data_IF_352403715072
#
_entry.id   IF_352403715072
#
_cell.length_a   1.000
_cell.length_b   1.000
_cell.length_c   1.000
_cell.angle_alpha   90.00
_cell.angle_beta   90.00
_cell.angle_gamma   90.00
#
_symmetry.space_group_name_H-M   'P 1'
#
loop_
_entity.id
_entity.type
_entity.pdbx_description
1 polymer ?
#
# COMPACT_ATOMS: atom_id res chain seq x y z
N UNK A 1 1.43 -37.73 45.98
CA UNK A 1 1.46 -37.59 44.40
C UNK A 1 1.25 -36.28 44.02
N UNK A 2 2.71 -35.37 43.59
CA UNK A 2 3.27 -34.44 43.03
C UNK A 2 2.29 -34.89 41.20
N UNK A 3 1.62 -33.86 40.94
CA UNK A 3 1.28 -34.01 39.01
C UNK A 3 2.51 -33.37 38.61
N UNK A 4 3.42 -34.03 37.93
CA UNK A 4 4.20 -33.01 37.16
C UNK A 4 3.67 -32.42 36.04
N UNK A 5 3.04 -31.08 36.00
CA UNK A 5 2.53 -30.42 35.06
C UNK A 5 3.55 -30.09 33.84
N UNK A 6 3.22 -31.23 32.64
CA UNK A 6 4.17 -30.98 31.38
C UNK A 6 4.41 -29.89 30.79
N UNK A 7 5.33 -29.44 31.59
CA UNK A 7 5.11 -27.32 30.62
C UNK A 7 5.88 -28.12 29.15
N UNK A 8 4.97 -28.13 28.64
CA UNK A 8 5.19 -28.19 27.65
C UNK A 8 4.43 -26.69 26.82
N UNK A 9 5.08 -26.15 26.24
CA UNK A 9 4.63 -24.68 26.09
C UNK A 9 3.47 -24.72 25.38
N UNK A 10 2.26 -24.29 25.05
CA UNK A 10 1.70 -23.76 23.78
C UNK A 10 1.68 -23.30 22.81
N UNK A 11 1.50 -23.88 21.40
CA UNK A 11 1.65 -22.90 20.09
C UNK A 11 1.85 -21.56 20.28
N UNK A 12 0.80 -21.14 21.01
CA UNK A 12 0.86 -19.13 21.60
C UNK A 12 2.42 -18.84 21.63
N UNK A 13 2.53 -19.64 22.92
CA UNK A 13 3.85 -19.18 23.96
C UNK A 13 4.78 -18.99 23.20
N UNK A 14 4.76 -20.70 22.02
CA UNK A 14 6.27 -20.95 21.22
C UNK A 14 6.26 -19.69 20.52
N UNK A 15 5.32 -19.09 19.49
CA UNK A 15 5.17 -18.26 18.42
C UNK A 15 5.93 -16.50 19.22
N UNK A 16 5.14 -16.67 20.21
CA UNK A 16 5.61 -15.59 20.84
C UNK A 16 7.18 -15.16 21.29
N UNK A 17 7.88 -16.87 21.74
CA UNK A 17 8.87 -16.76 21.91
C UNK A 17 10.13 -17.00 20.72
N UNK A 18 9.24 -17.30 19.38
CA UNK A 18 9.97 -17.61 18.68
C UNK A 18 10.46 -15.72 18.13
N UNK A 19 9.13 -15.49 17.47
CA UNK A 19 9.03 -13.57 17.40
C UNK A 19 10.04 -12.80 18.22
N UNK A 20 9.69 -13.32 19.53
CA UNK A 20 11.22 -12.55 20.46
C UNK A 20 12.33 -12.58 19.88
N UNK A 21 12.70 -13.56 19.59
CA UNK A 21 13.78 -14.24 19.13
C UNK A 21 14.47 -13.94 18.12
N UNK A 22 13.27 -13.31 17.05
CA UNK A 22 13.50 -13.08 15.45
C UNK A 22 13.78 -11.22 15.99
N UNK A 23 13.23 -10.87 16.74
CA UNK A 23 13.33 -9.60 17.22
C UNK A 23 14.58 -9.30 17.79
N UNK A 24 14.99 -9.57 18.70
CA UNK A 24 16.35 -9.80 19.70
C UNK A 24 17.51 -9.90 17.98
N UNK A 25 17.43 -11.29 17.63
CA UNK A 25 18.78 -11.31 16.17
C UNK A 25 18.72 -9.95 15.71
N UNK A 26 17.56 -9.29 15.21
CA UNK A 26 17.44 -8.39 14.53
C UNK A 26 18.22 -7.20 15.15
N UNK A 27 17.72 -6.92 16.32
CA UNK A 27 18.45 -5.90 17.43
C UNK A 27 19.62 -5.92 17.75
N UNK A 28 20.37 -7.23 17.62
CA UNK A 28 21.92 -7.43 17.53
C UNK A 28 22.51 -7.00 16.37
N UNK A 29 22.06 -7.95 15.09
CA UNK A 29 22.65 -7.39 13.82
C UNK A 29 22.78 -5.91 13.32
N UNK A 30 21.38 -5.29 13.67
CA UNK A 30 21.59 -3.83 13.38
C UNK A 30 22.50 -3.31 14.67
N UNK A 31 22.78 -3.91 15.92
CA UNK A 31 23.85 -3.31 16.47
C UNK A 31 25.35 -3.16 16.00
N UNK A 32 24.95 -4.64 16.08
CA UNK A 32 27.03 -4.76 15.23
C UNK A 32 27.13 -3.68 13.83
N UNK A 33 25.96 -3.96 12.65
CA UNK A 33 26.39 -2.80 11.45
C UNK A 33 26.49 -1.15 12.13
N UNK A 34 25.48 -0.80 12.95
CA UNK A 34 25.80 0.57 13.82
C UNK A 34 27.41 0.84 14.37
N UNK A 35 28.34 -0.69 15.30
CA UNK A 35 29.22 -0.27 15.45
C UNK A 35 30.19 -0.50 14.75
N UNK A 36 30.33 -1.21 13.52
CA UNK A 36 31.27 -1.23 12.73
C UNK A 36 31.05 0.13 11.41
N UNK A 37 29.84 0.76 11.73
CA UNK A 37 29.94 2.58 10.86
C UNK A 37 30.35 3.44 11.93
N UNK A 38 30.37 3.51 13.35
CA UNK A 38 31.09 4.21 14.10
C UNK A 38 32.47 3.94 13.90
N UNK A 39 32.62 2.92 13.61
CA UNK A 39 33.87 2.61 13.78
C UNK A 39 35.04 3.18 12.07
N UNK A 40 34.04 3.40 11.36
CA UNK A 40 33.76 4.12 9.94
C UNK A 40 34.45 5.42 10.00
N UNK A 41 32.82 5.77 10.70
CA UNK A 41 33.53 7.55 10.73
C UNK A 41 34.44 7.87 11.73
N UNK A 42 35.00 7.55 12.76
CA UNK A 42 35.83 7.29 13.71
C UNK A 42 37.58 7.30 12.74
N UNK A 43 37.50 6.64 11.95
CA UNK A 43 38.79 6.59 11.02
C UNK A 43 38.88 7.50 10.58
N UNK A 44 37.54 8.05 9.58
CA UNK A 44 37.35 9.44 8.69
C UNK A 44 37.69 10.17 9.20
N UNK A 45 37.14 11.04 10.62
CA UNK A 45 37.85 12.00 11.17
C UNK A 45 39.13 12.33 11.79
N UNK A 46 39.59 10.79 12.10
CA UNK A 46 41.46 10.94 12.10
C UNK A 46 41.67 11.23 11.01
N UNK A 47 41.60 10.55 10.03
CA UNK A 47 42.28 10.90 8.73
C UNK A 47 42.54 11.87 8.33
N UNK A 48 41.14 12.82 8.54
CA UNK A 48 40.48 14.14 7.95
C UNK A 48 41.56 15.35 8.93
N UNK A 49 41.76 15.28 9.96
CA UNK A 49 42.75 15.61 11.08
C UNK A 49 44.22 15.53 10.62
N UNK A 50 44.39 14.29 10.53
CA UNK A 50 46.02 14.07 9.87
C UNK A 50 46.24 14.59 8.81
N UNK A 51 45.25 14.42 7.34
CA UNK A 51 45.93 14.81 5.87
C UNK A 51 44.95 15.77 5.21
N UNK A 52 43.91 16.58 5.88
CA UNK A 52 42.93 17.18 5.31
C UNK A 52 41.56 16.65 4.63
N UNK A 53 40.37 17.49 4.60
CA UNK A 53 39.19 16.52 4.26
C UNK A 53 39.28 16.35 2.57
N UNK A 54 40.77 17.24 1.82
CA UNK A 54 41.10 16.56 0.61
C UNK A 54 41.78 15.59 0.28
N UNK A 55 41.45 14.78 1.31
CA UNK A 55 42.90 13.59 1.12
C UNK A 55 42.05 12.62 0.55
N UNK A 56 42.51 11.69 -1.00
CA UNK A 56 41.41 10.95 -1.71
C UNK A 56 40.98 9.81 -0.79
N UNK A 57 41.44 9.48 0.31
CA UNK A 57 40.95 7.93 1.05
C UNK A 57 40.00 8.86 2.42
N UNK A 58 39.68 9.92 2.32
CA UNK A 58 38.83 10.80 3.35
C UNK A 58 37.60 10.69 2.28
N UNK A 59 37.66 11.49 1.44
CA UNK A 59 36.25 11.39 0.39
C UNK A 59 35.98 9.92 -0.02
N UNK A 60 36.51 9.35 0.00
CA UNK A 60 36.21 7.98 -0.62
C UNK A 60 35.20 7.27 1.08
N UNK A 61 36.19 7.94 2.09
CA UNK A 61 34.96 7.09 3.33
C UNK A 61 33.80 8.52 3.43
N UNK A 62 33.96 9.46 3.62
CA UNK A 62 33.37 10.45 3.68
C UNK A 62 31.81 10.35 2.67
N UNK A 63 32.33 9.74 1.51
CA UNK A 63 30.93 9.69 0.34
C UNK A 63 30.41 8.22 0.44
N UNK A 64 31.35 7.51 1.02
CA UNK A 64 30.93 5.65 2.02
C UNK A 64 29.89 6.06 2.78
N UNK A 65 30.38 6.75 3.94
CA UNK A 65 29.40 7.18 4.84
C UNK A 65 28.48 8.13 4.48
N UNK A 66 28.15 9.24 3.53
CA UNK A 66 27.26 9.78 3.28
C UNK A 66 26.41 8.70 2.46
N UNK A 67 26.16 7.72 1.69
CA UNK A 67 25.90 7.09 1.08
C UNK A 67 24.95 6.20 2.01
N UNK A 68 25.91 5.46 3.27
CA UNK A 68 25.16 4.59 3.77
C UNK A 68 24.21 5.50 5.14
N UNK A 69 24.60 6.86 5.37
CA UNK A 69 23.93 7.79 5.98
C UNK A 69 22.52 7.79 5.20
N UNK A 70 22.35 8.05 4.18
CA UNK A 70 21.19 8.08 3.35
C UNK A 70 20.02 6.77 3.25
N UNK A 71 21.27 5.70 3.31
CA UNK A 71 20.53 4.26 3.53
C UNK A 71 19.67 4.41 5.01
N UNK A 72 20.51 4.48 5.86
CA UNK A 72 19.83 4.53 7.23
C UNK A 72 19.22 6.05 7.76
N UNK A 73 18.93 7.14 6.74
CA UNK A 73 18.58 8.32 7.11
C UNK A 73 16.98 8.56 6.48
N UNK A 74 16.50 7.77 6.37
CA UNK A 74 14.64 8.15 6.68
C UNK A 74 14.38 6.61 6.63
N UNK A 75 14.47 5.85 7.86
CA UNK A 75 13.56 5.13 7.92
C UNK A 75 13.15 5.64 9.42
N UNK A 76 11.26 5.81 9.12
CA UNK A 76 10.79 6.45 10.57
C UNK A 76 10.27 4.99 11.20
N UNK A 77 11.06 4.59 12.36
CA UNK A 77 10.38 3.24 13.25
C UNK A 77 9.29 3.84 13.49
N UNK A 78 7.99 4.14 12.45
CA UNK A 78 6.57 4.06 13.33
C UNK A 78 6.65 2.35 13.24
N UNK A 79 5.30 1.71 13.88
CA UNK A 79 5.04 0.05 13.52
C UNK A 79 4.88 0.01 12.73
N UNK A 80 4.47 -1.22 11.97
CA UNK A 80 4.23 -1.89 10.34
C UNK A 80 3.06 -0.91 10.18
N UNK A 81 3.56 0.72 9.91
CA UNK A 81 3.07 1.83 8.94
C UNK A 81 3.57 1.25 7.63
N UNK A 82 2.52 0.54 6.94
CA UNK A 82 2.62 0.47 5.49
C UNK A 82 2.83 2.04 4.71
N UNK A 83 3.59 1.83 4.00
CA UNK A 83 3.37 3.12 3.15
C UNK A 83 2.01 3.82 2.87
N UNK A 84 2.01 5.72 3.17
CA UNK A 84 0.67 5.69 2.20
C UNK A 84 0.87 5.30 1.27
N UNK A 85 0.07 4.27 0.77
CA UNK A 85 -0.20 4.17 -0.18
C UNK A 85 -1.44 5.27 -0.26
N UNK A 86 -1.15 5.97 -0.66
CA UNK A 86 -2.44 7.12 -1.60
C UNK A 86 -3.44 5.74 -2.14
N UNK A 87 -4.05 5.58 -1.08
CA UNK A 87 -5.17 4.67 -1.57
C UNK A 87 -6.28 5.44 -2.32
N UNK A 88 -6.69 4.66 -3.46
CA UNK A 88 -8.30 5.40 -4.20
C UNK A 88 -8.75 5.42 -2.89
N UNK A 89 -10.03 6.61 -3.10
CA UNK A 89 -10.84 7.23 -2.46
C UNK A 89 -12.13 6.76 -3.51
N UNK A 90 -13.81 6.27 -2.59
CA UNK A 90 -14.82 6.49 -2.99
C UNK A 90 -15.61 8.05 -2.96
N UNK A 91 -15.99 8.46 -3.70
CA UNK A 91 -15.93 9.58 -3.65
C UNK A 91 -17.93 9.39 -3.94
N UNK A 92 -18.40 9.96 -2.81
CA UNK A 92 -20.40 9.60 -2.91
C UNK A 92 -20.58 10.69 -2.94
N UNK A 93 -21.12 11.18 -4.24
CA UNK A 93 -22.27 12.40 -4.05
C UNK A 93 -23.57 12.31 -4.32
N UNK A 94 -24.52 13.60 -4.32
CA UNK A 94 -25.54 13.50 -4.87
C UNK A 94 -25.48 14.19 -6.63
N UNK A 95 -26.09 13.41 -7.31
CA UNK A 95 -26.43 13.69 -9.04
C UNK A 95 -27.74 14.87 -9.09
N UNK A 96 -27.64 15.93 -9.64
CA UNK A 96 -28.69 16.64 -10.23
C UNK A 96 -30.15 15.80 -10.28
N UNK A 97 -30.25 14.67 -10.27
CA UNK A 97 -31.52 13.26 -10.60
C UNK A 97 -31.93 13.17 -9.58
N UNK A 98 -31.25 13.90 -8.29
CA UNK A 98 -31.57 13.53 -7.03
C UNK A 98 -30.78 11.94 -6.21
N UNK A 99 -30.20 11.19 -7.40
CA UNK A 99 -29.78 10.01 -6.79
C UNK A 99 -28.30 10.07 -6.67
N UNK A 100 -27.91 9.25 -5.93
CA UNK A 100 -26.49 9.05 -5.11
C UNK A 100 -25.87 8.34 -6.01
N UNK A 101 -24.43 8.69 -6.40
CA UNK A 101 -23.39 8.31 -7.31
C UNK A 101 -22.19 7.83 -6.24
N UNK A 102 -21.49 7.09 -6.86
CA UNK A 102 -19.66 6.93 -6.06
C UNK A 102 -18.86 6.80 -7.11
N UNK A 103 -17.55 7.54 -6.82
CA UNK A 103 -16.65 7.19 -8.07
C UNK A 103 -15.54 6.80 -7.23
N UNK A 104 -14.53 5.50 -7.76
CA UNK A 104 -13.57 5.50 -7.35
C UNK A 104 -12.20 6.25 -7.86
N UNK A 105 -11.74 6.79 -7.47
CA UNK A 105 -10.31 7.55 -8.01
C UNK A 105 -9.09 6.66 -7.40
N UNK A 106 -8.37 6.57 -8.05
CA UNK A 106 -6.41 5.98 -8.13
C UNK A 106 -6.20 6.95 -7.64
N UNK A 107 -4.64 6.79 -7.07
CA UNK A 107 -3.92 7.12 -6.05
C UNK A 107 -3.34 8.76 -6.75
N UNK A 108 -3.35 8.59 -8.13
CA UNK A 108 -3.27 10.17 -9.03
C UNK A 108 -4.51 10.76 -9.36
N UNK A 109 -5.99 10.63 -8.35
CA UNK A 109 -7.20 11.47 -9.04
C UNK A 109 -7.49 11.03 -9.65
N UNK A 110 -7.15 10.16 -10.90
CA UNK A 110 -7.91 9.63 -12.08
C UNK A 110 -9.36 8.98 -11.49
N UNK A 111 -10.66 8.90 -12.29
CA UNK A 111 -11.90 8.27 -12.00
C UNK A 111 -11.61 7.01 -12.71
N UNK A 112 -11.59 5.81 -12.21
CA UNK A 112 -11.45 4.38 -12.31
C UNK A 112 -12.70 3.71 -12.56
N UNK A 113 -13.54 3.92 -11.59
CA UNK A 113 -14.95 3.11 -11.62
C UNK A 113 -15.84 4.24 -11.22
N UNK A 114 -17.06 4.14 -11.87
CA UNK A 114 -18.22 4.87 -11.62
C UNK A 114 -19.57 3.92 -11.44
N UNK A 115 -20.38 4.23 -10.37
CA UNK A 115 -21.59 3.30 -10.11
C UNK A 115 -22.60 3.98 -11.09
N UNK A 116 -23.60 3.06 -11.12
CA UNK A 116 -25.02 3.30 -10.97
C UNK A 116 -25.18 4.44 -10.14
N UNK A 117 -26.45 4.95 -10.59
CA UNK A 117 -27.52 5.99 -9.55
C UNK A 117 -28.55 5.04 -8.65
N UNK A 118 -27.76 5.10 -6.93
CA UNK A 118 -28.53 4.85 -6.47
C UNK A 118 -30.03 5.92 -5.31
N UNK A 119 -31.04 5.07 -5.17
CA UNK A 119 -31.72 6.20 -4.13
C UNK A 119 -31.71 6.33 -3.04
N UNK A 120 -30.87 6.30 -2.25
CA UNK A 120 -30.45 6.47 -1.22
C UNK A 120 -29.03 6.84 -0.87
N UNK A 121 -28.13 7.15 -0.11
CA UNK A 121 -27.01 7.63 0.34
C UNK A 121 -26.67 6.31 0.90
N UNK A 122 -27.31 5.58 1.67
CA UNK A 122 -27.23 4.29 2.72
C UNK A 122 -26.91 2.91 1.54
N UNK A 123 -27.82 2.83 0.03
CA UNK A 123 -27.71 2.00 -0.77
C UNK A 123 -26.67 2.27 -1.39
N UNK A 124 -25.50 3.42 -1.93
CA UNK A 124 -24.07 4.16 -2.27
C UNK A 124 -23.41 3.73 -1.26
N UNK A 125 -23.63 3.35 -0.29
CA UNK A 125 -22.54 2.97 0.50
C UNK A 125 -22.36 1.43 0.71
N UNK A 126 -23.55 0.78 0.57
CA UNK A 126 -23.52 -0.75 0.23
C UNK A 126 -23.32 -1.21 -1.08
N UNK A 127 -23.29 -0.39 -2.10
CA UNK A 127 -22.45 -0.57 -3.32
C UNK A 127 -21.30 -0.78 -3.13
N UNK A 128 -20.50 0.57 -2.55
CA UNK A 128 -19.13 0.41 -2.03
C UNK A 128 -18.87 -0.88 -1.50
N UNK A 129 -19.23 -0.92 -0.60
CA UNK A 129 -18.69 -2.50 -0.06
C UNK A 129 -18.68 -3.99 -0.90
N UNK A 130 -20.06 -3.69 -1.54
CA UNK A 130 -19.99 -4.53 -2.57
C UNK A 130 -18.47 -4.68 -3.67
N UNK A 131 -18.75 -3.76 -4.03
CA UNK A 131 -17.08 -3.23 -4.62
C UNK A 131 -16.44 -3.55 -4.58
N UNK A 132 -16.05 -3.68 -3.23
CA UNK A 132 -14.71 -3.91 -1.98
C UNK A 132 -14.87 -5.07 -2.49
N UNK A 133 -15.57 -6.03 -2.11
CA UNK A 133 -15.72 -7.83 -2.05
C UNK A 133 -16.02 -8.30 -3.44
N UNK A 134 -16.45 -7.65 -4.18
CA UNK A 134 -16.43 -8.56 -5.62
C UNK A 134 -15.22 -7.96 -6.48
N UNK A 135 -14.36 -6.81 -6.51
CA UNK A 135 -13.19 -6.54 -7.12
C UNK A 135 -12.01 -7.55 -7.09
N UNK A 136 -12.46 -9.12 -7.52
CA UNK A 136 -11.39 -10.09 -7.88
C UNK A 136 -11.51 -9.90 -9.37
N UNK A 137 -10.45 -10.16 -9.85
CA UNK A 137 -10.30 -10.78 -11.57
C UNK A 137 -11.36 -11.51 -12.64
N UNK A 138 -12.03 -12.33 -11.96
CA UNK A 138 -13.28 -13.04 -12.81
C UNK A 138 -14.85 -12.43 -12.51
N UNK A 139 -14.89 -11.45 -11.99
CA UNK A 139 -15.86 -10.29 -11.89
C UNK A 139 -15.74 -9.18 -12.58
N UNK A 140 -15.02 -8.84 -14.01
CA UNK A 140 -14.79 -7.82 -14.91
C UNK A 140 -15.41 -8.39 -15.98
N UNK A 141 -16.09 -7.33 -16.82
CA UNK A 141 -16.15 -8.02 -18.05
C UNK A 141 -15.66 -6.97 -19.05
N UNK A 142 -14.82 -6.90 -20.06
CA UNK A 142 -14.20 -6.51 -21.02
C UNK A 142 -15.67 -6.42 -21.98
N UNK A 143 -15.65 -5.25 -22.22
CA UNK A 143 -16.66 -4.25 -23.33
C UNK A 143 -16.20 -3.59 -24.31
N UNK A 144 -16.99 -3.14 -25.56
CA UNK A 144 -16.60 -2.42 -26.47
C UNK A 144 -17.33 -1.11 -26.67
N UNK A 145 -17.59 -0.40 -26.59
CA UNK A 145 -17.85 0.56 -27.65
C UNK A 145 -18.50 0.02 -28.89
N UNK A 146 -19.74 1.23 -29.59
CA UNK A 146 -19.97 0.72 -31.46
C UNK A 146 -18.95 1.33 -31.84
N UNK A 147 -18.02 2.17 -31.59
CA UNK A 147 -16.97 2.83 -31.80
C UNK A 147 -15.56 2.22 -31.55
N UNK A 148 -15.39 1.13 -31.14
CA UNK A 148 -14.78 -0.55 -30.93
C UNK A 148 -13.81 -0.01 -29.62
N UNK A 149 -14.13 1.23 -28.46
CA UNK A 149 -13.22 1.26 -27.64
C UNK A 149 -13.78 0.56 -26.09
N UNK A 150 -12.34 0.15 -25.67
CA UNK A 150 -12.45 -1.09 -24.94
C UNK A 150 -13.16 -0.59 -23.62
N UNK A 151 -14.10 -0.77 -22.60
CA UNK A 151 -14.21 -0.29 -21.35
C UNK A 151 -14.27 -1.90 -20.57
N UNK A 152 -14.73 -1.85 -19.46
CA UNK A 152 -15.27 -2.58 -18.63
C UNK A 152 -16.34 -2.38 -17.06
N UNK A 153 -16.95 -3.44 -16.85
CA UNK A 153 -17.51 -3.50 -16.31
C UNK A 153 -17.85 -4.27 -14.86
N UNK A 154 -17.84 -4.26 -13.54
CA UNK A 154 -17.95 -4.96 -12.45
C UNK A 154 -19.39 -5.28 -12.32
N UNK A 155 -19.28 -7.01 -12.16
CA UNK A 155 -20.40 -7.52 -11.87
C UNK A 155 -20.22 -8.07 -10.15
N UNK A 156 -21.54 -7.90 -9.57
CA UNK A 156 -22.04 -8.63 -8.33
C UNK A 156 -22.24 -9.89 -8.65
N UNK A 157 -21.87 -10.63 -7.15
CA UNK A 157 -22.23 -11.79 -6.65
C UNK A 157 -23.71 -12.16 -7.76
N UNK A 158 -24.90 -11.42 -8.15
CA UNK A 158 -26.18 -11.77 -8.36
C UNK A 158 -25.90 -10.84 -10.07
N UNK A 159 -24.57 -11.27 -10.71
CA UNK A 159 -24.94 -10.48 -11.89
C UNK A 159 -25.40 -9.52 -12.25
N UNK A 160 -25.48 -8.64 -11.52
CA UNK A 160 -25.79 -7.00 -11.76
C UNK A 160 -24.73 -6.44 -11.90
N UNK A 161 -24.58 -5.34 -12.72
CA UNK A 161 -23.99 -4.32 -12.80
C UNK A 161 -23.43 -3.55 -11.83
N UNK A 162 -22.49 -3.66 -10.99
CA UNK A 162 -21.97 -2.38 -9.98
C UNK A 162 -21.38 -1.08 -9.99
N UNK A 163 -20.18 -1.50 -10.97
CA UNK A 163 -19.70 0.12 -11.65
C UNK A 163 -19.48 -0.44 -12.92
N UNK A 164 -18.74 0.76 -13.52
CA UNK A 164 -18.75 0.88 -14.97
C UNK A 164 -17.67 1.74 -15.49
N UNK A 165 -16.79 1.19 -15.91
CA UNK A 165 -14.93 2.41 -15.99
C UNK A 165 -15.39 3.53 -17.19
N UNK A 166 -14.77 4.48 -17.52
CA UNK A 166 -14.67 4.37 -18.42
C UNK A 166 -14.28 4.31 -20.25
N UNK A 167 -14.31 4.55 -20.81
CA UNK A 167 -13.85 3.86 -22.35
C UNK A 167 -12.44 4.43 -22.25
N UNK A 168 -12.01 3.40 -22.53
CA UNK A 168 -10.14 3.39 -22.66
C UNK A 168 -9.55 3.27 -24.30
N UNK A 169 -8.15 3.96 -24.88
CA UNK A 169 -7.96 4.32 -25.88
C UNK A 169 -7.45 2.55 -26.48
N UNK A 170 -7.47 1.71 -25.63
CA UNK A 170 -6.44 0.17 -25.82
C UNK A 170 -6.99 -0.78 -24.98
N UNK A 171 -7.01 -1.74 -25.34
CA UNK A 171 -7.10 -3.07 -24.22
C UNK A 171 -5.97 -3.00 -23.04
N UNK A 172 -4.91 -2.99 -23.59
CA UNK A 172 -3.94 -2.69 -22.69
C UNK A 172 -4.38 -1.83 -21.47
N UNK A 173 -4.41 -0.71 -21.94
CA UNK A 173 -4.90 0.70 -20.90
C UNK A 173 -6.27 0.07 -19.77
N UNK A 174 -6.90 -0.70 -20.77
CA UNK A 174 -8.37 -1.05 -19.99
C UNK A 174 -8.10 -2.25 -18.61
N UNK A 175 -7.15 -3.11 -19.05
CA UNK A 175 -6.55 -3.40 -18.44
C UNK A 175 -5.25 -3.44 -17.13
N UNK A 176 -4.90 -2.28 -17.19
CA UNK A 176 -4.13 -2.21 -16.26
C UNK A 176 -5.16 -1.01 -15.33
N UNK A 177 -6.05 -0.61 -15.94
CA UNK A 177 -7.14 0.05 -15.49
C UNK A 177 -8.03 -1.17 -14.55
N UNK A 178 -8.39 -2.15 -15.15
CA UNK A 178 -8.78 -3.43 -14.24
C UNK A 178 -7.51 -3.48 -12.91
N UNK A 179 -6.50 -3.40 -12.80
CA UNK A 179 -5.65 -3.87 -11.96
C UNK A 179 -5.35 -3.00 -10.76
N UNK A 180 -5.91 -1.59 -11.55
CA UNK A 180 -5.60 -0.47 -10.47
C UNK A 180 -6.98 -0.27 -9.48
N UNK A 181 -8.09 -0.56 -10.03
CA UNK A 181 -9.18 -1.21 -9.46
C UNK A 181 -9.08 -2.24 -8.26
N UNK A 182 -8.69 -3.28 -8.80
CA UNK A 182 -8.34 -4.78 -7.73
C UNK A 182 -7.20 -3.84 -6.51
N UNK A 183 -6.31 -3.24 -6.96
CA UNK A 183 -5.77 -2.85 -6.00
C UNK A 183 -5.73 -1.52 -5.09
N UNK A 184 -7.13 -0.74 -5.58
CA UNK A 184 -7.25 -0.02 -4.73
C UNK A 184 -8.56 -0.13 -4.03
N UNK A 185 -9.90 -0.74 -4.28
CA UNK A 185 -11.12 -1.13 -3.65
C UNK A 185 -10.90 -1.52 -2.48
N UNK A 186 -9.84 -2.54 -2.07
CA UNK A 186 -9.65 -2.67 -0.88
C UNK A 186 -9.41 -2.19 0.71
N UNK A 187 -8.65 -1.23 0.05
CA UNK A 187 -7.62 -0.30 0.73
C UNK A 187 -8.40 1.19 0.93
N UNK A 188 -9.29 1.96 -0.14
CA UNK A 188 -9.72 3.23 -0.57
C UNK A 188 -10.83 3.67 0.56
N UNK A 189 -10.21 4.67 0.87
CA UNK A 189 -11.47 5.01 1.66
C UNK A 189 -12.58 6.04 1.24
N UNK A 190 -13.69 6.26 2.05
CA UNK A 190 -15.44 6.36 1.86
C UNK A 190 -15.11 8.40 1.72
N UNK A 191 -15.52 9.11 1.10
CA UNK A 191 -15.66 10.57 0.91
C UNK A 191 -17.00 10.65 0.58
N UNK A 192 -17.58 11.57 1.62
CA UNK A 192 -18.47 11.97 1.42
C UNK A 192 -18.96 13.30 0.89
N UNK A 193 -18.67 13.53 -0.62
CA UNK A 193 -19.01 15.35 -0.95
C UNK A 193 -20.61 15.69 -1.02
N UNK A 194 -20.74 16.32 0.12
CA UNK A 194 -21.87 17.07 -0.18
C UNK A 194 -21.85 18.42 -1.47
N UNK A 195 -23.04 18.56 -1.64
CA UNK A 195 -23.28 19.26 -3.26
C UNK A 195 -23.65 20.58 -3.06
#
# INVERSE_FOLDING_TARGET
>A
MEKKDSGIPTMEELLKTLEKQHEEGLREARAFLNLQFEAQICESQRLSRKYGSAHPRVRQLEARLAYLRKMQGDQPVVEPVEPPIRAGKFVVFQGADEKYYFHLRAANGEIILQSEGYTTFRSAQNGVETVRKNAAPERFEERQTEGGDPYFVLKSGNHQVIGRSEVYSSSAAMRDGIQSVIKNASTAGVEKRET
#
